data_IF_120858592974
#
_entry.id   IF_120858592974
#
_cell.length_a   1.000
_cell.length_b   1.000
_cell.length_c   1.000
_cell.angle_alpha   90.00
_cell.angle_beta   90.00
_cell.angle_gamma   90.00
#
_symmetry.space_group_name_H-M   'P 1'
#
loop_
_entity.id
_entity.type
_entity.pdbx_description
1 polymer ?
#
# COMPACT_ATOMS: atom_id res chain seq x y z
N UNK A 1 -17.31 -4.59 7.47
CA UNK A 1 -15.86 -4.67 6.58
C UNK A 1 -14.55 -4.23 7.25
N UNK A 2 -13.70 -4.97 7.54
CA UNK A 2 -12.42 -4.71 8.33
C UNK A 2 -11.73 -4.51 7.90
N UNK A 3 -11.10 -3.55 8.33
CA UNK A 3 -9.41 -3.09 7.29
C UNK A 3 -8.89 -3.57 6.18
N UNK A 4 -8.46 -4.33 6.49
CA UNK A 4 -7.98 -5.64 6.15
C UNK A 4 -8.68 -5.87 4.65
N UNK A 5 -10.06 -6.61 5.18
CA UNK A 5 -10.94 -6.54 3.58
C UNK A 5 -10.63 -5.62 3.02
N UNK A 6 -10.71 -4.42 3.40
CA UNK A 6 -10.93 -3.15 2.13
C UNK A 6 -9.71 -2.82 1.71
N UNK A 7 -8.20 -3.78 2.54
CA UNK A 7 -7.40 -3.28 1.77
C UNK A 7 -6.77 -4.36 0.94
N UNK A 8 -7.31 -5.39 1.19
CA UNK A 8 -7.16 -6.78 0.29
C UNK A 8 -8.09 -6.28 -1.46
N UNK A 9 -9.37 -5.41 -0.75
CA UNK A 9 -10.44 -5.35 -2.22
C UNK A 9 -9.55 -3.81 -2.66
N UNK A 10 -8.88 -3.11 -2.38
CA UNK A 10 -8.59 -2.05 -3.18
C UNK A 10 -7.38 -2.58 -3.59
N UNK A 11 -6.67 -3.60 -3.24
CA UNK A 11 -5.71 -4.42 -3.88
C UNK A 11 -5.94 -4.67 -5.13
N UNK A 12 -7.10 -5.59 -5.56
CA UNK A 12 -7.55 -6.49 -6.46
C UNK A 12 -8.55 -5.29 -7.46
N UNK A 13 -9.53 -4.13 -6.80
CA UNK A 13 -10.47 -3.65 -7.82
C UNK A 13 -9.92 -2.15 -7.40
N UNK A 14 -8.71 -1.58 -7.48
CA UNK A 14 -8.48 -0.02 -7.13
C UNK A 14 -9.30 0.83 -7.78
N UNK A 15 -10.48 0.18 -9.06
CA UNK A 15 -10.96 1.47 -9.78
C UNK A 15 -12.38 1.56 -8.98
N UNK A 16 -12.65 0.39 -8.35
CA UNK A 16 -14.08 0.66 -7.65
C UNK A 16 -13.57 1.70 -6.43
N UNK A 17 -12.73 1.99 -6.07
CA UNK A 17 -12.55 3.39 -5.23
C UNK A 17 -11.86 4.46 -5.98
N UNK A 18 -12.04 4.78 -7.13
CA UNK A 18 -11.64 5.80 -7.64
C UNK A 18 -9.84 5.96 -7.91
N UNK A 19 -9.30 4.76 -7.56
CA UNK A 19 -8.03 4.96 -7.49
C UNK A 19 -7.13 4.44 -8.81
N UNK A 20 -6.79 5.39 -9.60
CA UNK A 20 -6.14 5.26 -10.39
C UNK A 20 -4.66 5.65 -11.06
N UNK A 21 -4.07 6.16 -9.46
CA UNK A 21 -2.47 6.50 -10.09
C UNK A 21 -2.12 6.22 -8.78
N UNK A 22 -0.65 6.07 -8.71
CA UNK A 22 0.12 5.71 -7.24
C UNK A 22 0.04 6.93 -6.30
N UNK A 23 -0.26 8.40 -6.64
CA UNK A 23 -0.40 9.12 -5.88
C UNK A 23 -2.01 8.90 -5.75
N UNK A 24 -3.26 8.44 -6.08
CA UNK A 24 -4.18 8.42 -5.55
C UNK A 24 -4.07 6.75 -4.99
N UNK A 25 -3.38 6.03 -4.72
CA UNK A 25 -3.35 5.14 -3.78
C UNK A 25 -2.26 5.46 -2.62
N UNK A 26 -1.43 6.11 -2.51
CA UNK A 26 -0.75 7.01 -1.42
C UNK A 26 -1.80 7.38 -0.97
N UNK A 27 -2.55 8.89 -1.36
CA UNK A 27 -3.77 9.20 -0.65
C UNK A 27 -4.53 8.72 -0.21
N UNK A 28 -4.94 7.49 -0.77
CA UNK A 28 -5.99 6.93 0.13
C UNK A 28 -5.62 5.78 1.31
N UNK A 29 -4.24 5.64 1.20
CA UNK A 29 -3.58 4.79 2.83
C UNK A 29 -3.45 5.96 3.24
N UNK A 30 -2.84 7.19 3.22
CA UNK A 30 -2.95 8.19 4.34
C UNK A 30 -3.89 8.10 4.68
N UNK A 31 -5.71 8.54 3.95
CA UNK A 31 -6.67 8.99 4.51
C UNK A 31 -7.25 7.09 5.59
N UNK A 32 -6.42 6.26 5.30
CA UNK A 32 -6.96 5.02 5.57
C UNK A 32 -6.48 4.84 6.98
N UNK A 33 -4.91 5.37 6.87
CA UNK A 33 -3.99 5.68 7.84
C UNK A 33 -4.90 6.72 9.25
N UNK A 34 -5.10 7.81 8.73
CA UNK A 34 -6.04 8.45 9.77
C UNK A 34 -7.51 7.84 10.22
N UNK A 35 -8.11 7.13 9.58
CA UNK A 35 -8.71 6.76 10.13
C UNK A 35 -8.63 5.42 10.91
N UNK A 36 -7.22 4.56 10.88
CA UNK A 36 -6.91 3.63 11.86
C UNK A 36 -5.83 4.26 12.95
N UNK A 37 -6.48 5.54 13.64
CA UNK A 37 -5.32 5.84 14.34
C UNK A 37 -4.14 5.72 14.07
N UNK A 38 -3.27 6.23 12.84
CA UNK A 38 -2.40 6.26 12.27
C UNK A 38 -1.58 4.91 12.45
N UNK A 39 -2.01 3.73 12.76
CA UNK A 39 -1.24 2.41 13.39
C UNK A 39 -0.65 1.57 11.97
N UNK A 40 -0.98 2.20 11.17
CA UNK A 40 -0.78 1.33 9.81
C UNK A 40 0.45 1.65 9.14
N UNK A 41 0.21 2.96 8.75
CA UNK A 41 1.61 4.16 7.73
C UNK A 41 2.60 4.09 9.25
N UNK A 42 2.31 4.19 10.35
CA UNK A 42 3.60 4.30 11.71
C UNK A 42 4.15 3.06 11.71
N UNK A 43 3.31 2.04 11.51
CA UNK A 43 3.99 0.71 11.67
C UNK A 43 4.93 0.32 10.43
N UNK A 44 4.36 0.78 9.41
CA UNK A 44 5.22 0.51 7.84
C UNK A 44 6.21 1.68 7.86
N UNK A 45 6.25 2.62 8.40
CA UNK A 45 7.22 3.79 7.95
C UNK A 45 8.25 3.37 9.39
N UNK A 46 7.82 2.71 10.02
CA UNK A 46 9.30 2.39 10.96
C UNK A 46 9.62 1.22 10.35
N UNK A 47 8.76 0.36 9.68
CA UNK A 47 9.60 -0.65 8.84
C UNK A 47 10.38 -0.54 8.29
N UNK A 48 10.10 0.24 7.19
CA UNK A 48 10.84 1.13 6.03
C UNK A 48 11.84 1.54 6.61
N UNK A 49 11.61 2.51 7.65
CA UNK A 49 13.10 3.45 7.84
C UNK A 49 12.37 4.37 9.38
N UNK A 50 13.22 3.92 10.53
CA UNK A 50 12.85 4.57 11.50
C UNK A 50 13.40 6.11 11.70
N UNK A 51 13.65 6.88 10.37
CA UNK A 51 13.76 7.94 10.30
C UNK A 51 12.94 8.97 9.14
N UNK A 52 11.75 9.44 9.84
CA UNK A 52 11.09 10.51 9.22
C UNK A 52 11.41 11.30 7.77
N UNK A 53 10.30 11.43 6.92
CA UNK A 53 9.76 12.78 6.16
C UNK A 53 9.84 11.92 4.41
N UNK A 54 10.10 10.87 3.84
CA UNK A 54 9.87 11.09 2.07
C UNK A 54 9.40 9.77 2.35
N UNK A 55 7.95 9.68 2.95
CA UNK A 55 6.99 8.57 2.51
C UNK A 55 6.90 8.14 0.49
N UNK A 56 6.49 9.24 0.22
CA UNK A 56 6.37 8.96 -1.08
C UNK A 56 7.73 8.32 -2.05
N UNK A 57 8.75 9.07 -1.59
CA UNK A 57 10.01 8.83 -2.76
C UNK A 57 10.89 7.75 -2.06
N UNK A 58 10.60 7.32 -0.29
CA UNK A 58 11.57 6.43 -0.15
C UNK A 58 10.70 5.11 -0.71
N UNK A 59 9.24 5.01 -0.68
CA UNK A 59 8.68 3.81 -0.99
C UNK A 59 8.61 3.72 -2.27
N UNK A 60 8.64 4.82 -2.84
CA UNK A 60 8.88 4.31 -4.47
C UNK A 60 9.92 4.13 -4.96
N UNK A 61 11.33 4.62 -4.14
CA UNK A 61 12.86 4.15 -3.92
C UNK A 61 13.20 2.75 -3.89
N UNK A 62 11.90 2.18 -3.00
CA UNK A 62 12.01 0.43 -2.41
C UNK A 62 11.21 -0.23 -3.40
N UNK A 63 9.95 -0.08 -4.16
CA UNK A 63 9.85 -0.40 -5.16
C UNK A 63 10.27 -0.53 -6.22
N UNK A 64 11.47 0.01 -6.85
CA UNK A 64 12.64 0.84 -8.12
C UNK A 64 13.96 -0.50 -7.02
N UNK A 65 13.79 -0.28 -6.21
CA UNK A 65 14.94 -1.32 -5.92
C UNK A 65 15.07 -2.61 -6.18
N UNK A 66 13.13 -2.89 -5.58
CA UNK A 66 13.23 -4.39 -5.81
C UNK A 66 12.55 -4.42 -7.42
N UNK A 67 12.03 -4.02 -7.96
CA UNK A 67 11.84 -4.09 -9.13
C UNK A 67 12.33 -2.69 -10.59
N UNK A 68 13.57 -2.59 -10.80
CA UNK A 68 13.88 -1.44 -11.44
C UNK A 68 13.10 -0.49 -12.85
N UNK A 69 11.91 -1.35 -13.41
CA UNK A 69 11.08 -1.13 -14.39
C UNK A 69 9.79 -0.51 -13.58
N UNK A 70 9.65 -0.66 -11.60
CA UNK A 70 8.92 0.46 -11.43
C UNK A 70 8.27 1.60 -12.11
N UNK A 71 9.31 2.34 -12.03
CA UNK A 71 8.78 4.09 -13.06
C UNK A 71 8.04 3.97 -14.03
N UNK A 72 8.69 2.92 -14.94
CA UNK A 72 7.74 2.53 -16.61
C UNK A 72 6.32 1.83 -16.62
N UNK A 73 6.27 1.37 -15.55
CA UNK A 73 5.13 0.20 -15.40
C UNK A 73 3.57 1.54 -15.10
N UNK A 74 2.33 0.69 -15.63
CA UNK A 74 1.16 1.16 -15.91
C UNK A 74 0.61 1.69 -14.02
N UNK A 75 -0.04 3.27 -14.17
CA UNK A 75 -0.74 3.35 -12.91
C UNK A 75 -1.18 2.83 -11.90
N UNK A 76 -2.01 1.36 -12.80
CA UNK A 76 -2.52 0.20 -11.96
C UNK A 76 -1.57 -0.72 -11.56
N UNK A 77 -0.70 -0.88 -12.18
CA UNK A 77 0.52 -1.85 -12.00
C UNK A 77 1.83 -1.71 -10.79
N UNK A 78 1.53 -0.13 -10.64
CA UNK A 78 2.10 0.46 -9.46
C UNK A 78 1.47 0.41 -8.36
N UNK A 79 0.51 0.78 -8.48
CA UNK A 79 -0.73 0.83 -7.71
C UNK A 79 -0.93 -0.61 -6.66
N UNK A 80 -0.57 -1.80 -7.51
CA UNK A 80 -0.47 -3.36 -7.38
C UNK A 80 0.60 -3.53 -6.18
N UNK A 81 1.38 -2.87 -6.71
CA UNK A 81 2.94 -3.02 -6.45
C UNK A 81 2.90 -2.37 -4.47
N UNK A 82 2.34 -1.38 -4.59
CA UNK A 82 2.32 -0.12 -3.23
C UNK A 82 1.37 -1.44 -2.42
N UNK A 83 0.16 -1.77 -2.90
CA UNK A 83 -0.67 -2.59 -2.09
C UNK A 83 -0.31 -4.10 -1.67
N UNK A 84 0.87 -4.53 -2.55
CA UNK A 84 1.43 -5.48 -2.09
C UNK A 84 2.91 -5.39 -1.07
N UNK A 85 2.94 -4.86 -1.19
CA UNK A 85 4.51 -4.12 -0.47
C UNK A 85 3.59 -3.58 1.46
N UNK A 86 2.61 -2.90 0.82
CA UNK A 86 1.76 -3.15 2.71
C UNK A 86 1.41 -4.61 3.33
N UNK A 87 0.68 -5.18 2.38
CA UNK A 87 0.36 -6.94 2.45
C UNK A 87 1.27 -7.42 3.32
N UNK A 88 2.92 -7.13 2.34
CA UNK A 88 3.93 -8.09 3.27
C UNK A 88 4.56 -7.79 4.47
N UNK A 89 4.60 -6.64 4.66
CA UNK A 89 4.29 -5.90 6.04
C UNK A 89 3.64 -5.92 7.24
N UNK A 90 2.52 -6.29 6.75
CA UNK A 90 1.02 -6.94 7.72
C UNK A 90 1.58 -8.19 7.91
N UNK A 91 1.63 -9.15 6.91
CA UNK A 91 2.13 -10.54 6.98
C UNK A 91 3.61 -10.68 8.37
N UNK A 92 4.18 -9.86 7.78
CA UNK A 92 5.47 -9.82 8.67
C UNK A 92 5.13 -9.73 10.25
N UNK A 93 3.90 -8.68 10.58
CA UNK A 93 3.24 -8.84 11.65
C UNK A 93 2.21 -9.54 12.51
N UNK A 94 2.38 -10.21 11.49
CA UNK A 94 0.92 -11.58 11.58
C UNK A 94 -0.12 -11.21 11.65
N UNK A 95 -0.34 -10.27 10.81
CA UNK A 95 -2.11 -9.47 10.76
C UNK A 95 -2.11 -10.04 9.17
N UNK A 96 -1.88 -10.68 8.61
CA UNK A 96 -1.88 -10.91 6.81
C UNK A 96 -3.26 -10.30 6.45
N UNK A 97 -3.30 -9.94 5.21
CA UNK A 97 -4.33 -9.32 4.23
C UNK A 97 -5.15 -10.65 4.01
N UNK A 98 -6.80 -10.33 3.83
CA UNK A 98 -7.21 -11.07 3.50
C UNK A 98 -7.61 -11.81 2.10
N UNK A 99 -7.39 -12.94 1.59
CA UNK A 99 -7.36 -13.15 -0.14
C UNK A 99 -8.42 -12.45 -1.17
N UNK A 100 -8.10 -12.54 -2.61
CA UNK A 100 -9.07 -11.98 -3.24
C UNK A 100 -10.83 -11.81 -2.85
N UNK A 101 -11.59 -11.32 -3.15
CA UNK A 101 -12.94 -11.26 -2.73
C UNK A 101 -13.45 -12.17 -3.30
N UNK A 102 -14.34 -12.85 -2.95
CA UNK A 102 -15.41 -14.20 -3.97
C UNK A 102 -15.93 -13.26 -4.84
N UNK A 103 -16.15 -13.93 -6.09
CA UNK A 103 -16.93 -12.96 -7.53
C UNK A 103 -17.91 -12.70 -7.43
#
# INVERSE_FOLDING_TARGET
MDIGERLADVRFRPSVYGIATFRDACVFLCGFDAASENRVLRGFQNWVDPGSLVSTSVVSGLLEERDPGFPGRGGGEQVTALVDLVAEFLAERGDPLPGPPEP
#
